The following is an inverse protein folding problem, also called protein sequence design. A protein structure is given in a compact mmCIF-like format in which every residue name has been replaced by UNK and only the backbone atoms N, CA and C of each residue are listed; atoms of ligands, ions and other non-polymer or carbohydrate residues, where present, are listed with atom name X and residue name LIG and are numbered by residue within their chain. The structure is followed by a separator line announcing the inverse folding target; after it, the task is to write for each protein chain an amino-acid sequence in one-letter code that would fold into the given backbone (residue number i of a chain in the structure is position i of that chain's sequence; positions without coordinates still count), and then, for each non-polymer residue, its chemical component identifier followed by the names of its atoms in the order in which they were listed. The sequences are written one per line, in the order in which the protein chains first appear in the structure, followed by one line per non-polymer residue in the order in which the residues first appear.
data_IF_290822459694
#
_entry.id   IF_290822459694
#
_cell.length_a   1.000
_cell.length_b   1.000
_cell.length_c   1.000
_cell.angle_alpha   90.00
_cell.angle_beta   90.00
_cell.angle_gamma   90.00
#
_symmetry.space_group_name_H-M   'P 1'
#
loop_
_entity.id
_entity.type
_entity.pdbx_description
1 polymer ?
#
# COMPACT_ATOMS: atom_id res chain seq x y z
N UNK A 1 -4.61 -43.18 57.12
CA UNK A 1 -4.57 -42.06 56.36
C UNK A 1 -6.17 -41.85 55.93
N UNK A 2 -6.60 -40.94 56.84
CA UNK A 2 -8.53 -40.65 57.19
C UNK A 2 -9.12 -40.32 55.30
N UNK A 3 -9.57 -40.78 55.05
CA UNK A 3 -10.46 -40.70 53.77
C UNK A 3 -11.07 -39.02 53.58
N UNK A 4 -11.60 -38.97 54.87
CA UNK A 4 -11.49 -36.98 54.98
C UNK A 4 -10.34 -36.24 54.45
N UNK A 5 -8.90 -36.39 55.00
CA UNK A 5 -8.14 -35.98 54.94
C UNK A 5 -7.25 -35.78 53.48
N UNK A 6 -7.60 -37.08 52.38
CA UNK A 6 -7.21 -36.62 51.10
C UNK A 6 -8.64 -36.13 50.61
N UNK A 7 -10.09 -36.06 50.56
CA UNK A 7 -10.90 -35.37 50.09
C UNK A 7 -10.56 -33.57 50.16
N UNK A 8 -10.24 -33.29 51.51
CA UNK A 8 -9.91 -31.97 51.51
C UNK A 8 -8.23 -31.43 51.25
N UNK A 9 -7.85 -32.07 50.65
CA UNK A 9 -6.31 -32.43 50.30
C UNK A 9 -6.86 -32.11 48.52
N UNK A 10 -7.51 -32.76 47.78
CA UNK A 10 -7.61 -33.01 46.31
C UNK A 10 -8.22 -31.52 46.39
N UNK A 11 -9.56 -31.21 47.13
CA UNK A 11 -10.20 -30.06 47.11
C UNK A 11 -9.79 -28.67 47.31
N UNK A 12 -8.23 -28.95 48.23
CA UNK A 12 -7.45 -27.24 48.16
C UNK A 12 -6.60 -27.48 47.23
N UNK A 13 -6.01 -28.68 46.31
CA UNK A 13 -4.94 -28.65 45.17
C UNK A 13 -6.05 -28.01 43.89
N UNK A 14 -7.37 -28.39 43.79
CA UNK A 14 -8.22 -27.94 42.83
C UNK A 14 -8.42 -26.43 43.13
N UNK A 15 -8.88 -25.71 44.00
CA UNK A 15 -9.20 -24.50 44.20
C UNK A 15 -7.75 -23.53 44.05
N UNK A 16 -6.29 -23.98 44.13
CA UNK A 16 -4.88 -23.49 43.85
C UNK A 16 -4.84 -23.41 42.41
N UNK A 17 -5.28 -24.53 41.53
CA UNK A 17 -5.00 -24.61 40.44
C UNK A 17 -6.38 -23.69 39.72
N UNK A 18 -7.62 -23.25 39.75
CA UNK A 18 -8.22 -22.31 38.98
C UNK A 18 -7.47 -21.25 39.64
N UNK A 19 -7.50 -20.90 40.69
CA UNK A 19 -6.58 -19.39 41.23
C UNK A 19 -5.11 -19.35 40.15
N UNK A 20 -4.12 -20.12 39.95
CA UNK A 20 -3.53 -19.76 39.15
C UNK A 20 -3.69 -20.12 37.66
N UNK A 21 -4.84 -20.46 37.37
CA UNK A 21 -5.03 -20.21 35.54
C UNK A 21 -6.11 -19.25 35.74
N UNK A 22 -7.01 -18.66 36.57
CA UNK A 22 -6.96 -17.21 36.13
C UNK A 22 -6.03 -16.36 36.19
N UNK A 23 -5.40 -16.39 37.16
CA UNK A 23 -3.92 -15.43 36.72
C UNK A 23 -3.61 -15.27 35.89
N UNK A 24 -3.01 -16.86 35.24
CA UNK A 24 -2.41 -16.56 34.05
C UNK A 24 -3.48 -16.07 32.70
N UNK A 25 -4.76 -16.03 32.91
CA UNK A 25 -5.52 -16.03 31.56
C UNK A 25 -5.96 -14.58 31.79
N UNK A 26 -5.55 -13.67 33.05
CA UNK A 26 -5.68 -12.06 33.27
C UNK A 26 -4.54 -11.82 32.77
N UNK A 27 -3.18 -11.87 33.37
CA UNK A 27 -2.08 -11.63 32.52
C UNK A 27 -1.72 -11.89 30.84
N UNK A 28 -2.41 -13.01 30.35
CA UNK A 28 -2.44 -12.84 28.89
C UNK A 28 -3.52 -12.25 28.05
N UNK A 29 -4.96 -12.02 29.07
CA UNK A 29 -5.47 -10.25 28.37
C UNK A 29 -4.86 -8.90 27.97
N UNK A 30 -4.35 -9.10 29.60
CA UNK A 30 -3.22 -7.91 29.78
C UNK A 30 -2.58 -7.44 28.46
N UNK A 31 -1.48 -8.46 28.56
CA UNK A 31 -0.49 -8.69 27.27
C UNK A 31 -1.68 -8.49 25.72
N UNK A 32 -2.39 -9.35 25.75
CA UNK A 32 -2.93 -8.94 24.15
C UNK A 32 -3.60 -7.55 24.07
N UNK A 33 -3.97 -6.75 25.26
CA UNK A 33 -5.23 -5.44 25.13
C UNK A 33 -4.01 -4.83 24.87
N UNK A 34 -2.34 -4.70 25.46
CA UNK A 34 -1.68 -3.77 25.35
C UNK A 34 -0.51 -4.25 23.98
N UNK A 35 -0.62 -4.99 23.42
CA UNK A 35 0.08 -5.62 22.08
C UNK A 35 -1.45 -4.54 21.24
N UNK A 36 -2.97 -5.09 21.00
CA UNK A 36 -3.66 -4.57 20.42
C UNK A 36 -3.67 -2.61 20.69
N UNK A 37 -3.16 -2.18 21.82
CA UNK A 37 -3.36 -1.05 21.85
C UNK A 37 -2.19 0.06 21.05
N UNK A 38 -0.87 -0.84 21.17
CA UNK A 38 0.05 -0.23 20.20
C UNK A 38 0.40 -0.26 19.00
N UNK A 39 -0.83 -1.36 18.60
CA UNK A 39 -0.99 -1.68 16.89
C UNK A 39 -1.91 -0.40 16.14
N UNK A 40 -2.89 -0.50 17.43
CA UNK A 40 -4.15 0.66 17.10
C UNK A 40 -3.47 2.57 17.23
N UNK A 41 -2.52 2.92 18.22
CA UNK A 41 -1.82 3.69 18.21
C UNK A 41 -0.81 3.81 17.01
N UNK A 42 -0.28 3.45 16.52
CA UNK A 42 0.70 3.08 15.63
C UNK A 42 -0.32 3.34 14.34
N UNK A 43 -1.33 2.64 13.99
CA UNK A 43 -2.36 3.27 12.69
C UNK A 43 -2.68 4.62 13.18
N UNK A 44 -2.83 5.29 13.74
CA UNK A 44 -2.98 6.51 14.16
C UNK A 44 -2.20 7.59 14.11
N UNK A 45 -0.96 7.42 14.53
CA UNK A 45 0.38 7.81 14.28
C UNK A 45 0.50 7.99 12.51
N UNK A 46 0.51 6.97 12.14
CA UNK A 46 0.63 7.24 10.66
C UNK A 46 -0.51 8.00 9.80
N UNK A 47 -1.54 7.85 10.30
CA UNK A 47 -2.82 8.55 9.69
C UNK A 47 -2.64 10.09 10.32
N UNK A 48 -2.27 10.55 11.11
CA UNK A 48 -2.50 11.88 11.54
C UNK A 48 -0.68 12.45 10.66
N UNK A 49 0.29 11.39 10.59
CA UNK A 49 1.38 12.15 9.81
C UNK A 49 0.84 12.41 8.02
N UNK A 50 0.21 11.25 8.30
CA UNK A 50 -0.88 10.76 6.46
C UNK A 50 -1.79 12.39 6.47
N UNK A 51 -2.04 12.97 7.25
CA UNK A 51 -3.29 13.60 7.38
C UNK A 51 -2.47 15.39 7.75
N UNK A 52 -0.89 14.96 7.95
CA UNK A 52 -0.37 16.62 8.05
C UNK A 52 0.45 16.82 6.54
N UNK A 53 0.95 15.87 6.30
CA UNK A 53 1.15 15.65 4.43
C UNK A 53 0.14 15.86 3.86
N UNK A 54 -1.05 15.72 3.98
CA UNK A 54 -1.80 16.08 2.74
C UNK A 54 -2.42 17.58 2.91
N UNK A 55 -2.56 17.89 3.99
CA UNK A 55 -2.42 19.76 4.36
C UNK A 55 -1.45 20.59 4.12
N UNK A 56 -0.17 19.62 3.71
CA UNK A 56 0.81 20.53 3.19
C UNK A 56 0.81 20.45 1.82
N UNK A 57 0.08 19.45 1.48
CA UNK A 57 0.16 19.71 -0.06
C UNK A 57 -0.74 20.41 -0.58
N UNK A 58 -1.09 21.59 -1.20
CA UNK A 58 -1.82 21.98 -2.30
C UNK A 58 -2.85 20.82 -2.63
N UNK A 59 -4.24 21.06 -2.69
CA UNK A 59 -5.56 20.20 -3.47
C UNK A 59 -5.20 19.82 -4.47
N UNK A 60 -4.56 20.02 -4.96
CA UNK A 60 -3.99 19.07 -6.82
C UNK A 60 -3.39 17.61 -6.78
N UNK A 61 -4.12 16.78 -7.45
CA UNK A 61 -3.81 14.78 -7.33
C UNK A 61 -3.64 15.01 -8.64
N UNK A 62 -2.60 13.99 -9.09
CA UNK A 62 -2.56 13.53 -10.48
C UNK A 62 -2.03 11.93 -10.15
N UNK A 63 -2.68 11.29 -11.36
CA UNK A 63 -1.23 10.23 -11.70
C UNK A 63 -0.99 10.46 -12.81
N UNK A 64 0.61 9.62 -13.35
CA UNK A 64 1.26 9.72 -14.24
C UNK A 64 1.33 8.54 -14.51
N UNK A 65 1.56 8.23 -16.03
CA UNK A 65 1.61 7.04 -16.65
C UNK A 65 2.96 7.02 -17.79
N UNK A 66 4.01 6.50 -16.84
CA UNK A 66 5.05 6.36 -17.63
C UNK A 66 5.36 4.95 -18.77
N UNK A 67 5.62 5.44 -19.65
CA UNK A 67 5.41 4.75 -21.15
C UNK A 67 6.60 4.17 -21.43
N UNK A 68 7.06 3.01 -21.88
CA UNK A 68 8.06 2.64 -22.65
C UNK A 68 7.53 2.71 -23.72
N UNK A 69 9.09 3.16 -24.64
CA UNK A 69 9.16 3.71 -26.42
C UNK A 69 10.12 3.00 -26.92
N UNK A 70 10.85 2.35 -26.36
CA UNK A 70 12.33 1.03 -26.89
C UNK A 70 11.08 0.25 -27.34
N UNK A 71 10.06 -0.42 -26.85
CA UNK A 71 8.85 -1.52 -27.41
C UNK A 71 8.42 -1.43 -28.41
N UNK A 72 8.42 -0.29 -28.72
CA UNK A 72 7.99 0.58 -30.18
C UNK A 72 6.07 -0.54 -30.22
N UNK A 73 5.40 -0.26 -29.44
CA UNK A 73 3.72 -0.22 -29.48
C UNK A 73 2.95 0.33 -30.32
N UNK A 74 2.30 -0.42 -30.63
CA UNK A 74 1.46 0.55 -31.45
C UNK A 74 0.19 1.78 -30.83
N UNK A 75 -0.05 2.44 -31.14
CA UNK A 75 -1.25 3.17 -30.23
C UNK A 75 -2.03 2.79 -29.51
N UNK A 76 -2.60 1.84 -30.19
CA UNK A 76 -3.89 0.90 -29.34
C UNK A 76 -3.73 -0.11 -28.51
N UNK A 77 -2.30 -0.71 -28.60
CA UNK A 77 -1.54 -1.02 -27.59
C UNK A 77 -1.31 -0.26 -26.17
N UNK A 78 -0.59 0.68 -26.54
CA UNK A 78 -0.39 1.98 -25.43
C UNK A 78 -1.65 1.85 -24.89
N UNK A 79 -2.95 2.38 -25.60
CA UNK A 79 -3.77 2.83 -24.95
C UNK A 79 -4.65 2.22 -24.22
N UNK A 80 -4.15 0.57 -24.22
CA UNK A 80 -4.56 -0.68 -23.55
C UNK A 80 -4.07 -0.78 -22.49
N UNK A 81 -2.53 -0.59 -22.46
CA UNK A 81 -1.66 -1.05 -21.30
C UNK A 81 -1.62 0.24 -20.52
N UNK A 82 -1.87 1.83 -21.25
CA UNK A 82 -2.38 2.73 -20.00
C UNK A 82 -3.36 2.45 -19.46
N UNK A 83 -4.80 1.78 -19.85
CA UNK A 83 -5.64 1.78 -19.31
C UNK A 83 -5.51 0.63 -18.02
N UNK A 84 -4.90 -0.61 -18.41
CA UNK A 84 -4.51 -1.37 -17.30
C UNK A 84 -3.72 -0.39 -16.19
N UNK A 85 -3.44 0.03 -16.32
CA UNK A 85 -1.98 0.86 -15.49
C UNK A 85 -3.01 1.83 -14.31
N UNK A 86 -3.86 2.34 -15.36
CA UNK A 86 -5.10 3.46 -14.68
C UNK A 86 -5.81 2.33 -13.68
N UNK A 87 -6.56 1.51 -14.26
CA UNK A 87 -7.02 0.50 -13.45
C UNK A 87 -6.09 -0.28 -11.79
N UNK A 88 -5.21 -0.78 -12.55
CA UNK A 88 -3.68 -1.47 -11.27
C UNK A 88 -4.25 -0.35 -10.12
N UNK A 89 -3.83 1.18 -11.00
CA UNK A 89 -3.28 2.38 -9.69
C UNK A 89 -4.99 2.74 -9.16
N UNK A 90 -5.65 2.50 -9.51
CA UNK A 90 -7.06 2.75 -8.69
C UNK A 90 -7.48 1.71 -7.90
N UNK A 91 -7.02 0.56 -7.85
CA UNK A 91 -7.48 -0.55 -6.91
C UNK A 91 -6.22 -0.42 -6.31
N UNK A 92 -4.80 -0.28 -6.24
CA UNK A 92 -4.13 0.13 -4.84
C UNK A 92 -4.12 1.56 -3.94
N UNK A 93 -4.94 2.07 -5.05
CA UNK A 93 -5.18 3.48 -3.99
C UNK A 93 -6.46 3.22 -3.14
N UNK A 94 -7.25 2.31 -3.21
CA UNK A 94 -8.57 1.93 -2.81
C UNK A 94 -8.01 1.58 -1.09
N UNK A 95 -7.05 1.09 -0.74
CA UNK A 95 -6.08 1.30 0.24
C UNK A 95 -5.71 2.22 0.81
N UNK A 96 -6.08 3.26 0.42
CA UNK A 96 -5.79 5.04 1.03
C UNK A 96 -6.51 5.92 0.14
N UNK A 97 -7.84 5.74 1.06
CA UNK A 97 -9.37 6.08 0.71
C UNK A 97 -9.57 8.05 0.35
N UNK A 98 -8.39 8.07 1.30
CA UNK A 98 -7.78 9.89 1.58
C UNK A 98 -7.33 10.41 -0.38
N UNK A 99 -6.62 9.69 -0.66
CA UNK A 99 -5.62 9.90 -2.02
C UNK A 99 -6.24 9.69 -2.93
N UNK A 100 -7.55 8.92 -2.98
CA UNK A 100 -8.08 8.74 -3.76
C UNK A 100 -9.44 9.18 -3.98
N UNK A 101 -10.12 9.71 -3.16
CA UNK A 101 -10.95 10.62 -2.79
C UNK A 101 -10.27 11.97 -3.59
N UNK A 102 -9.13 12.61 -3.18
CA UNK A 102 -8.49 13.96 -3.73
C UNK A 102 -8.23 13.60 -5.05
N UNK A 103 -7.96 12.87 -5.69
CA UNK A 103 -7.78 12.58 -6.54
C UNK A 103 -8.88 12.59 -7.55
N UNK A 104 -9.96 12.14 -7.48
CA UNK A 104 -11.66 12.06 -7.63
C UNK A 104 -12.13 13.28 -7.84
N UNK A 105 -11.95 14.22 -6.50
CA UNK A 105 -12.45 15.65 -7.03
C UNK A 105 -11.27 16.37 -7.49
N UNK A 106 -10.24 15.66 -7.79
CA UNK A 106 -9.60 16.86 -9.19
C UNK A 106 -9.57 16.38 -10.29
N UNK A 107 -10.96 15.49 -10.93
CA UNK A 107 -11.64 15.38 -11.65
C UNK A 107 -10.37 13.98 -12.82
N UNK A 108 -9.86 13.26 -11.39
CA UNK A 108 -9.27 12.25 -11.98
C UNK A 108 -7.92 12.42 -12.89
N UNK A 109 -6.88 13.75 -12.85
CA UNK A 109 -5.78 14.11 -13.71
C UNK A 109 -4.94 12.83 -13.89
N UNK A 110 -4.59 12.86 -15.55
CA UNK A 110 -3.88 11.77 -15.92
C UNK A 110 -2.56 12.57 -17.15
N UNK A 111 -1.36 12.24 -16.95
CA UNK A 111 -0.52 12.32 -17.51
C UNK A 111 0.00 11.54 -18.14
N UNK A 112 0.13 11.50 -19.40
CA UNK A 112 1.54 10.33 -19.95
C UNK A 112 2.44 10.67 -19.96
N UNK A 113 3.77 10.41 -19.75
CA UNK A 113 5.44 10.61 -20.06
C UNK A 113 6.35 9.08 -20.62
N UNK A 114 7.10 9.84 -21.45
CA UNK A 114 8.10 8.66 -21.55
C UNK A 114 9.41 8.31 -20.82
N UNK A 115 9.62 7.06 -20.92
CA UNK A 115 11.20 6.47 -20.97
C UNK A 115 11.53 5.72 -21.72
N UNK A 116 12.79 5.39 -22.37
CA UNK A 116 12.96 4.61 -23.20
C UNK A 116 13.72 3.04 -23.02
N UNK A 117 13.64 2.60 -21.67
CA UNK A 117 14.21 1.79 -21.50
C UNK A 117 13.25 1.12 -20.22
N UNK A 118 13.67 -0.40 -19.81
CA UNK A 118 13.39 -1.41 -18.84
C UNK A 118 13.63 -0.46 -17.46
N UNK A 119 14.87 -0.50 -17.44
CA UNK A 119 15.81 0.17 -16.70
C UNK A 119 15.28 1.35 -16.02
N UNK A 120 14.82 2.36 -17.02
CA UNK A 120 14.47 3.65 -16.46
C UNK A 120 12.98 3.76 -16.27
N UNK A 121 12.08 2.59 -16.42
CA UNK A 121 11.05 2.28 -15.98
C UNK A 121 10.84 2.21 -14.45
N UNK A 122 12.26 1.10 -14.02
CA UNK A 122 12.11 0.41 -13.00
C UNK A 122 12.66 1.80 -11.81
N UNK A 123 13.54 2.24 -12.28
CA UNK A 123 14.07 3.70 -11.30
C UNK A 123 13.36 4.20 -10.64
N UNK A 124 12.19 4.90 -11.56
CA UNK A 124 11.48 6.20 -11.83
C UNK A 124 10.33 5.38 -10.74
N UNK A 125 10.10 4.07 -10.63
CA UNK A 125 9.31 3.35 -9.81
C UNK A 125 9.38 3.01 -8.59
N UNK A 126 11.00 2.85 -8.15
CA UNK A 126 11.33 2.71 -7.01
C UNK A 126 11.75 3.88 -6.55
N UNK A 127 11.88 4.94 -6.82
CA UNK A 127 12.20 6.65 -6.61
C UNK A 127 10.87 6.96 -6.17
N UNK A 128 9.58 6.57 -6.64
CA UNK A 128 7.89 6.72 -6.31
C UNK A 128 8.14 6.29 -4.85
N UNK A 129 8.48 4.96 -5.10
CA UNK A 129 7.96 3.85 -3.94
C UNK A 129 8.46 4.72 -2.29
N UNK A 130 10.42 5.01 -2.65
CA UNK A 130 10.88 5.87 -1.63
C UNK A 130 10.72 7.31 -1.10
N UNK A 131 9.91 7.87 -1.93
CA UNK A 131 9.08 8.99 -0.71
C UNK A 131 7.33 8.71 -0.94
N UNK A 132 7.48 7.23 -1.02
CA UNK A 132 5.83 7.01 -0.41
C UNK A 132 4.89 7.24 -1.29
N UNK A 133 4.94 7.14 -2.99
CA UNK A 133 3.95 7.44 -3.73
C UNK A 133 3.92 5.65 -4.35
N UNK A 134 2.96 5.90 -4.50
CA UNK A 134 2.03 4.13 -5.14
C UNK A 134 3.01 4.13 -6.89
N UNK A 135 3.11 2.69 -6.71
CA UNK A 135 3.75 2.60 -8.42
C UNK A 135 3.65 1.31 -8.70
N UNK A 136 2.65 1.24 -9.39
CA UNK A 136 2.60 -0.16 -10.14
C UNK A 136 2.93 -0.51 -11.83
N UNK A 137 3.67 -1.52 -11.94
CA UNK A 137 4.43 -1.86 -12.78
C UNK A 137 3.13 -2.45 -13.49
N UNK A 138 2.79 -2.37 -15.10
CA UNK A 138 1.55 -3.38 -15.71
C UNK A 138 3.25 -4.23 -16.71
N UNK A 139 2.48 -5.48 -16.42
CA UNK A 139 3.60 -6.54 -17.11
C UNK A 139 2.82 -7.20 -18.53
N UNK A 140 2.97 -7.18 -19.55
CA UNK A 140 2.04 -7.94 -20.78
C UNK A 140 2.32 -9.26 -20.77
N UNK A 141 0.69 -9.82 -21.11
CA UNK A 141 0.75 -11.30 -21.02
C UNK A 141 1.41 -11.63 -22.18
N UNK A 142 2.21 -11.23 -23.09
CA UNK A 142 2.24 -11.28 -24.58
C UNK A 142 1.39 -12.04 -25.72
N UNK A 143 0.64 -11.56 -25.94
CA UNK A 143 -0.60 -12.24 -26.81
C UNK A 143 -0.62 -11.38 -28.02
N UNK A 144 0.14 -9.76 -28.29
CA UNK A 144 -0.10 -9.32 -29.03
C UNK A 144 1.71 -8.97 -29.77
N UNK A 145 2.23 -7.75 -28.60
CA UNK A 145 3.50 -6.83 -29.73
C UNK A 145 4.58 -7.68 -29.39
N UNK A 146 4.63 -7.44 -27.86
CA UNK A 146 5.88 -7.29 -27.23
C UNK A 146 6.03 -9.01 -26.12
N UNK A 147 7.29 -9.15 -25.90
CA UNK A 147 7.53 -10.91 -25.18
C UNK A 147 6.25 -10.92 -24.14
N UNK A 148 6.00 -11.80 -23.32
CA UNK A 148 5.49 -12.13 -22.64
C UNK A 148 6.06 -11.46 -21.01
N UNK A 149 5.95 -11.16 -20.27
CA UNK A 149 6.19 -10.44 -18.98
C UNK A 149 6.77 -9.33 -19.00
N UNK A 150 6.89 -8.73 -20.69
CA UNK A 150 7.63 -7.44 -20.61
C UNK A 150 6.91 -6.18 -19.68
N UNK A 151 7.45 -5.67 -19.39
CA UNK A 151 7.05 -4.47 -18.56
C UNK A 151 7.13 -2.87 -19.34
N UNK A 152 5.40 -2.42 -19.67
CA UNK A 152 5.18 -1.38 -20.42
C UNK A 152 4.84 -0.18 -19.97
N UNK A 153 4.46 -0.28 -18.98
CA UNK A 153 3.97 1.11 -18.49
C UNK A 153 3.93 0.92 -17.01
N UNK A 154 4.51 2.12 -15.94
CA UNK A 154 4.63 2.36 -14.87
C UNK A 154 3.45 3.18 -14.16
N UNK A 155 2.38 2.96 -13.20
CA UNK A 155 0.93 4.17 -13.03
C UNK A 155 1.99 4.68 -11.50
N UNK A 156 2.30 6.05 -11.96
CA UNK A 156 2.32 6.29 -10.40
C UNK A 156 1.92 7.53 -9.78
N UNK A 157 1.55 7.15 -8.44
CA UNK A 157 -0.03 7.38 -7.88
C UNK A 157 -1.24 6.97 -8.14
N UNK A 158 -2.29 7.29 -7.81
CA UNK A 158 -2.36 9.01 -7.22
C UNK A 158 -1.76 9.51 -6.69
N UNK A 159 -1.50 10.62 -6.08
CA UNK A 159 -0.95 11.31 -5.43
C UNK A 159 -0.58 13.10 -5.48
N UNK A 160 -0.42 13.55 -4.53
CA UNK A 160 0.46 15.20 -4.48
C UNK A 160 0.85 15.36 -5.40
N UNK A 161 0.60 16.29 -6.82
CA UNK A 161 1.16 16.38 -8.04
C UNK A 161 2.80 17.25 -7.64
N UNK A 162 2.98 17.62 -6.74
CA UNK A 162 4.03 18.46 -6.53
C UNK A 162 5.40 16.87 -5.79
N UNK A 163 4.75 15.77 -4.93
CA UNK A 163 5.46 14.65 -4.91
C UNK A 163 5.65 13.94 -6.38
N UNK A 164 4.81 13.60 -7.01
CA UNK A 164 5.04 12.86 -8.40
C UNK A 164 5.64 13.81 -9.39
N UNK A 165 5.68 15.34 -9.36
CA UNK A 165 6.45 15.81 -10.08
C UNK A 165 8.03 15.78 -9.71
N UNK A 166 8.54 15.46 -8.69
CA UNK A 166 9.42 15.57 -8.16
C UNK A 166 10.75 14.20 -8.62
N UNK A 167 9.14 13.52 -8.83
CA UNK A 167 10.12 12.10 -9.42
C UNK A 167 10.02 12.32 -10.74
N UNK A 168 8.39 12.37 -11.49
CA UNK A 168 8.23 12.32 -12.78
C UNK A 168 8.43 13.67 -13.80
N UNK A 169 8.74 14.88 -12.87
CA UNK A 169 9.07 16.28 -14.12
C UNK A 169 9.94 16.28 -15.11
N UNK A 170 11.05 15.72 -14.97
CA UNK A 170 12.06 15.82 -15.87
C UNK A 170 11.82 15.12 -16.86
N UNK A 171 10.73 14.26 -16.49
CA UNK A 171 10.26 13.29 -18.26
C UNK A 171 9.66 13.93 -19.45
N UNK A 172 10.07 13.58 -20.28
CA UNK A 172 9.11 14.35 -21.58
C UNK A 172 7.76 13.54 -21.68
N UNK A 173 6.31 14.22 -21.92
CA UNK A 173 5.47 14.19 -22.10
C UNK A 173 5.01 13.09 -23.55
N UNK A 174 4.63 12.00 -23.38
CA UNK A 174 4.01 11.40 -24.65
C UNK A 174 3.44 11.77 -25.96
#
# INVERSE_FOLDING_TARGET
MNITQILSQTATDAKVGFIISAIIGYSLYKIIAVLNRKKLQSSNDNCNETLNYMQMYSDNYKLVLVIRTDLKMGKGKIAAQCAHAAVAAYKAATKYPEFLYAWEKCGQTKITVKVDSENALKEIAKQARAVGLLANIIQDAGQTQVKPGSKTVCAIGPGPAQLIDNVTGHLKLF
#
